data_IF_860872158656
#
_entry.id   IF_860872158656
#
_cell.length_a   1.000
_cell.length_b   1.000
_cell.length_c   1.000
_cell.angle_alpha   90.00
_cell.angle_beta   90.00
_cell.angle_gamma   90.00
#
_symmetry.space_group_name_H-M   'P 1'
#
loop_
_entity.id
_entity.type
_entity.pdbx_description
1 polymer ?
#
# COMPACT_ATOMS: atom_id res chain seq x y z
N UNK A 1 -9.12 12.88 1.23
CA UNK A 1 -8.31 13.28 0.19
C UNK A 1 -9.27 12.87 -1.27
N UNK A 2 -9.28 13.83 -2.37
CA UNK A 2 -9.50 13.50 -3.52
C UNK A 2 -8.31 12.40 -4.51
N UNK A 3 -9.03 11.19 -4.86
CA UNK A 3 -8.27 10.43 -5.55
C UNK A 3 -6.72 10.95 -6.35
N UNK A 4 -6.93 12.05 -6.88
CA UNK A 4 -5.65 12.91 -7.80
C UNK A 4 -4.83 13.07 -6.90
N UNK A 5 -5.19 13.79 -5.45
CA UNK A 5 -3.73 14.26 -4.70
C UNK A 5 -3.64 13.48 -3.82
N UNK A 6 -3.79 12.13 -3.56
CA UNK A 6 -2.59 11.30 -3.33
C UNK A 6 -2.19 10.26 -3.73
N UNK A 7 -2.75 10.02 -5.10
CA UNK A 7 -1.91 10.13 -6.17
C UNK A 7 -0.95 10.44 -6.68
N UNK A 8 -1.05 12.07 -6.70
CA UNK A 8 0.19 13.30 -6.72
C UNK A 8 0.84 13.29 -5.49
N UNK A 9 0.44 12.89 -4.40
CA UNK A 9 2.06 12.87 -3.35
C UNK A 9 2.17 11.56 -3.38
N UNK A 10 1.62 10.98 -3.65
CA UNK A 10 2.65 9.27 -4.00
C UNK A 10 3.72 9.42 -5.36
N UNK A 11 3.13 10.40 -6.30
CA UNK A 11 4.30 10.42 -7.46
C UNK A 11 5.50 11.44 -7.05
N UNK A 12 4.85 12.26 -5.96
CA UNK A 12 5.85 13.41 -5.48
C UNK A 12 7.08 12.69 -4.31
N UNK A 13 6.88 11.53 -3.49
CA UNK A 13 7.28 10.61 -2.67
C UNK A 13 8.42 9.06 -3.87
N UNK A 14 7.87 8.80 -5.02
CA UNK A 14 7.71 7.45 -5.25
C UNK A 14 7.95 7.96 -6.91
N UNK A 15 8.90 6.93 -6.96
CA UNK A 15 8.90 7.49 -8.97
C UNK A 15 8.51 5.88 -9.56
N UNK A 16 7.18 5.99 -9.94
CA UNK A 16 6.38 4.59 -10.73
C UNK A 16 7.32 4.12 -11.97
N UNK A 17 7.09 2.72 -11.81
CA UNK A 17 8.21 1.84 -12.61
C UNK A 17 7.33 1.50 -13.55
N UNK A 18 7.43 0.35 -14.34
CA UNK A 18 6.60 -0.26 -15.24
C UNK A 18 5.24 -0.65 -15.28
N UNK A 19 4.48 -1.44 -16.21
CA UNK A 19 2.97 -1.76 -16.21
C UNK A 19 2.61 -2.81 -14.81
N UNK A 20 1.77 -2.03 -14.30
CA UNK A 20 0.73 -2.62 -12.77
C UNK A 20 0.24 -4.24 -13.86
N UNK A 21 0.90 -5.32 -12.31
CA UNK A 21 0.67 -6.40 -12.44
C UNK A 21 -1.18 -6.52 -12.07
N UNK A 22 -1.61 -6.87 -12.75
CA UNK A 22 -3.21 -6.81 -12.53
C UNK A 22 -3.63 -8.31 -11.64
N UNK A 23 -4.37 -8.57 -10.90
CA UNK A 23 -4.73 -9.49 -10.32
C UNK A 23 -6.10 -9.78 -9.37
N UNK A 24 -6.87 -10.34 -8.84
CA UNK A 24 -7.92 -10.65 -7.69
C UNK A 24 -7.97 -9.29 -6.55
N UNK A 25 -6.86 -9.07 -6.29
CA UNK A 25 -6.33 -8.44 -5.22
C UNK A 25 -6.21 -6.81 -5.69
N UNK A 26 -6.40 -6.35 -6.53
CA UNK A 26 -6.06 -5.09 -7.15
C UNK A 26 -5.21 -4.83 -8.17
N UNK A 27 -4.65 -3.61 -8.11
CA UNK A 27 -3.39 -3.43 -9.28
C UNK A 27 -2.06 -3.17 -8.74
N UNK A 28 -1.11 -3.78 -9.11
CA UNK A 28 0.51 -3.57 -8.11
C UNK A 28 1.28 -3.11 -9.20
N UNK A 29 1.73 -1.75 -8.45
CA UNK A 29 3.10 -0.78 -9.37
C UNK A 29 4.37 -1.23 -8.78
N UNK A 30 5.24 -1.67 -9.77
CA UNK A 30 6.80 -1.53 -8.97
C UNK A 30 7.19 0.18 -8.93
N UNK A 31 7.88 0.55 -7.65
CA UNK A 31 7.87 2.35 -7.52
C UNK A 31 9.44 2.19 -7.33
N UNK A 32 10.13 3.18 -6.97
CA UNK A 32 11.09 3.77 -6.07
C UNK A 32 10.63 4.74 -5.52
N UNK A 33 11.29 4.21 -4.06
CA UNK A 33 11.36 5.50 -3.09
C UNK A 33 12.36 6.58 -3.81
N UNK A 34 12.20 7.96 -3.39
CA UNK A 34 12.78 8.62 -3.90
C UNK A 34 13.76 9.26 -2.54
N UNK A 35 13.75 9.29 -1.62
CA UNK A 35 13.98 9.59 -0.10
C UNK A 35 15.32 8.73 -0.16
N UNK A 36 15.53 7.69 -0.61
CA UNK A 36 16.85 6.48 -0.13
C UNK A 36 17.32 5.62 -1.82
N UNK A 37 16.09 5.51 -2.62
CA UNK A 37 16.52 5.01 -3.90
C UNK A 37 15.87 3.47 -3.42
N UNK A 38 15.28 3.37 -2.73
CA UNK A 38 14.42 1.96 -2.31
C UNK A 38 13.70 1.42 -3.22
N UNK A 39 13.95 -0.03 -4.16
CA UNK A 39 12.57 -0.60 -4.83
C UNK A 39 11.77 -0.74 -3.98
N UNK A 40 10.41 -0.48 -4.17
CA UNK A 40 9.50 -0.77 -3.40
C UNK A 40 8.39 -0.86 -4.29
N UNK A 41 6.89 -1.84 -4.02
CA UNK A 41 5.38 -1.98 -4.61
C UNK A 41 4.09 -1.46 -4.05
N UNK A 42 3.53 -0.59 -5.20
CA UNK A 42 3.03 -0.10 -4.13
C UNK A 42 1.23 -0.35 -4.88
N UNK A 43 0.46 -1.03 -4.22
CA UNK A 43 -0.74 -2.27 -3.96
C UNK A 43 -2.22 -1.07 -3.95
N UNK A 44 -3.07 -0.98 -4.94
CA UNK A 44 -4.10 0.11 -4.80
C UNK A 44 -5.11 -1.18 -4.72
N UNK A 45 -5.74 -1.04 -3.48
CA UNK A 45 -7.04 -1.82 -3.38
C UNK A 45 -8.79 -0.53 -3.79
N UNK A 46 -9.23 -1.69 -4.20
CA UNK A 46 -10.47 -0.39 -4.59
C UNK A 46 -11.60 -1.25 -3.34
N UNK A 47 -12.00 -0.19 -2.78
CA UNK A 47 -13.13 -0.04 -1.63
C UNK A 47 -14.11 -0.66 -1.79
N UNK A 48 -14.71 -1.18 -2.80
CA UNK A 48 -15.87 -1.80 -3.21
C UNK A 48 -15.48 -3.48 -3.45
N UNK A 49 -13.94 -3.86 -3.46
CA UNK A 49 -13.21 -5.36 -2.94
C UNK A 49 -13.07 -5.01 -2.13
N UNK A 50 -13.42 -4.48 -1.03
CA UNK A 50 -12.79 -4.61 0.47
C UNK A 50 -14.07 -5.48 1.08
N UNK A 51 -13.88 -6.60 1.79
CA UNK A 51 -14.99 -7.67 1.92
C UNK A 51 -14.60 -7.86 3.49
N UNK A 52 -13.36 -7.20 4.34
CA UNK A 52 -12.81 -7.85 5.39
C UNK A 52 -12.25 -6.71 6.07
N UNK A 53 -12.96 -6.00 6.85
CA UNK A 53 -12.23 -4.60 7.71
C UNK A 53 -11.62 -5.11 9.10
N UNK A 54 -10.81 -4.43 10.18
CA UNK A 54 -10.20 -4.79 11.27
C UNK A 54 -10.15 -3.31 11.74
N UNK A 55 -9.23 -3.48 13.51
CA UNK A 55 -8.72 -1.77 13.48
C UNK A 55 -7.13 -2.24 14.05
N UNK A 56 -6.31 -1.00 13.39
CA UNK A 56 -5.14 -0.80 13.99
C UNK A 56 -4.90 -0.91 15.82
N UNK A 57 -4.09 -1.02 16.87
CA UNK A 57 -3.42 -0.70 17.42
C UNK A 57 -4.03 0.63 18.32
N UNK A 58 -4.33 1.94 17.11
CA UNK A 58 -5.03 3.19 17.55
C UNK A 58 -5.84 3.15 17.09
N UNK A 59 -6.53 2.46 17.14
CA UNK A 59 -7.85 2.36 16.62
C UNK A 59 -8.71 2.77 15.55
N UNK A 60 -7.74 2.77 14.34
CA UNK A 60 -8.11 3.37 12.90
C UNK A 60 -8.54 2.09 12.67
N UNK A 61 -9.98 1.65 11.69
CA UNK A 61 -10.19 0.86 10.69
C UNK A 61 -9.82 0.84 9.71
N UNK A 62 -9.09 -0.74 9.31
CA UNK A 62 -8.55 -0.47 7.49
C UNK A 62 -8.84 -1.60 7.05
N UNK A 63 -8.58 -2.14 6.17
CA UNK A 63 -8.80 -3.09 5.22
C UNK A 63 -7.78 -4.12 6.19
N UNK A 64 -8.38 -5.63 6.23
CA UNK A 64 -7.67 -6.53 7.26
C UNK A 64 -6.39 -6.93 6.85
N UNK A 65 -6.20 -6.75 5.61
CA UNK A 65 -4.37 -7.01 5.36
C UNK A 65 -3.81 -5.57 5.49
N UNK A 66 -4.38 -4.55 5.69
CA UNK A 66 -3.05 -3.80 6.33
C UNK A 66 -3.13 -3.85 7.74
N UNK A 67 -4.09 -4.53 8.82
CA UNK A 67 -3.94 -4.55 9.91
C UNK A 67 -3.10 -5.69 9.95
N UNK A 68 -3.57 -7.14 9.34
CA UNK A 68 -2.45 -8.01 8.99
C UNK A 68 -1.14 -8.14 8.92
N UNK A 69 -0.68 -7.37 7.85
CA UNK A 69 1.07 -6.43 7.58
C UNK A 69 1.40 -5.88 8.76
N UNK A 70 0.96 -4.79 9.55
CA UNK A 70 1.04 -4.20 10.56
C UNK A 70 1.50 -4.92 11.88
N UNK A 71 0.74 -6.13 11.79
CA UNK A 71 1.16 -7.15 12.73
C UNK A 71 2.41 -7.86 13.26
N UNK A 72 2.87 -8.11 11.61
CA UNK A 72 3.78 -9.11 11.35
C UNK A 72 5.28 -8.44 10.92
N UNK A 73 4.57 -6.47 10.97
CA UNK A 73 5.98 -5.55 10.39
C UNK A 73 6.90 -5.84 11.48
N UNK A 74 7.07 -6.40 12.74
CA UNK A 74 8.06 -6.79 13.78
C UNK A 74 8.28 -8.10 14.17
N UNK A 75 9.86 -8.74 12.71
CA UNK A 75 10.21 -9.92 13.93
C UNK A 75 9.78 -11.25 12.53
N UNK A 76 9.65 -10.53 11.32
CA UNK A 76 9.18 -11.68 9.59
C UNK A 76 9.92 -11.74 8.70
N UNK A 77 11.05 -11.98 8.84
CA UNK A 77 12.02 -12.10 7.79
C UNK A 77 11.66 -12.30 6.50
N UNK A 78 11.02 -13.11 6.60
CA UNK A 78 10.56 -13.86 5.43
C UNK A 78 8.53 -13.23 4.79
N UNK A 79 8.21 -12.17 5.56
CA UNK A 79 6.77 -10.94 4.96
C UNK A 79 7.32 -10.08 4.43
N UNK A 80 7.12 -9.99 3.02
CA UNK A 80 6.67 -8.67 2.67
C UNK A 80 6.40 -7.60 3.39
N UNK A 81 6.86 -6.68 4.09
CA UNK A 81 7.02 -5.52 5.12
C UNK A 81 5.62 -4.28 4.30
N UNK A 82 5.03 -3.37 5.21
CA UNK A 82 3.95 -2.90 5.09
C UNK A 82 5.00 -1.62 5.27
N UNK A 83 5.65 -0.51 4.54
CA UNK A 83 6.31 0.77 4.90
C UNK A 83 5.33 1.67 5.37
N UNK A 84 4.20 1.76 4.42
CA UNK A 84 3.64 2.40 4.94
C UNK A 84 1.97 2.16 3.69
N UNK A 85 0.98 3.07 4.21
CA UNK A 85 -0.83 3.27 3.64
C UNK A 85 -1.09 4.36 3.69
N UNK A 86 -1.67 4.67 2.05
CA UNK A 86 -2.58 5.72 2.23
C UNK A 86 -4.09 5.10 1.85
N UNK A 87 -5.45 6.36 2.54
CA UNK A 87 -6.45 6.16 2.64
C UNK A 87 -6.80 6.94 1.41
N UNK A 88 -7.46 6.48 -0.02
CA UNK A 88 -8.43 7.36 -0.74
C UNK A 88 -9.75 7.37 -0.68
N UNK A 89 -10.77 8.12 -1.81
CA UNK A 89 -11.61 7.97 -1.02
C UNK A 89 -12.72 6.67 -1.52
N UNK A 90 -12.28 6.00 -2.71
CA UNK A 90 -12.03 4.94 -3.24
C UNK A 90 -11.42 4.09 -3.02
N UNK A 91 -10.60 4.01 -2.71
CA UNK A 91 -8.97 2.85 -2.57
C UNK A 91 -8.24 2.87 -1.73
N UNK A 92 -7.73 1.99 -0.84
CA UNK A 92 -6.31 1.98 -0.27
C UNK A 92 -5.05 2.00 -1.07
N UNK A 93 -4.18 2.31 -0.41
CA UNK A 93 -2.80 2.12 -1.26
C UNK A 93 -1.94 1.63 -0.04
N UNK A 94 -1.11 0.64 -0.46
CA UNK A 94 0.19 -0.15 0.33
C UNK A 94 1.50 0.34 -0.52
N UNK A 95 2.42 1.08 0.84
CA UNK A 95 3.58 1.02 -0.15
C UNK A 95 4.74 -0.33 0.79
N UNK A 96 4.96 -1.27 -0.15
CA UNK A 96 5.21 -2.29 0.22
C UNK A 96 6.94 -2.35 0.33
N UNK A 97 7.67 -3.22 0.59
CA UNK A 97 9.26 -3.39 0.13
C UNK A 97 8.74 -4.34 -0.83
N UNK A 98 10.00 -4.34 -1.62
CA UNK A 98 9.99 -5.31 -3.43
C UNK A 98 11.38 -5.43 -3.63
N UNK A 99 11.92 -6.98 -3.02
CA UNK A 99 12.79 -7.63 -2.85
C UNK A 99 13.57 -7.20 -4.32
#
# INVERSE_FOLDING_TARGET
PPAGKAQEALQERERLGSLPGRGGFGCVFAATRLSDGAPVAIKRVPRDRIRHWGELPDGTSAPLEIVLLAKVASGCAGVIQLLEWLELPDSFLLVLERP
#
